data_IF_206720934456
#
_entry.id   IF_206720934456
#
_cell.length_a   1.000
_cell.length_b   1.000
_cell.length_c   1.000
_cell.angle_alpha   90.00
_cell.angle_beta   90.00
_cell.angle_gamma   90.00
#
_symmetry.space_group_name_H-M   'P 1'
#
loop_
_entity.id
_entity.type
_entity.pdbx_description
1 polymer ?
#
# COMPACT_ATOMS: atom_id res chain seq x y z
N UNK A 1 -39.70 -48.82 11.02
CA UNK A 1 -38.99 -48.04 10.44
C UNK A 1 -37.41 -47.75 11.17
N UNK A 2 -36.23 -47.24 10.35
CA UNK A 2 -35.11 -47.08 10.38
C UNK A 2 -34.26 -47.10 12.13
N UNK A 3 -33.26 -47.76 12.02
CA UNK A 3 -32.36 -48.30 13.29
C UNK A 3 -31.86 -47.25 13.53
N UNK A 4 -31.59 -46.74 14.81
CA UNK A 4 -30.28 -46.41 15.50
C UNK A 4 -29.13 -46.60 14.96
N UNK A 5 -27.81 -45.80 14.95
CA UNK A 5 -26.70 -45.84 15.12
C UNK A 5 -26.10 -44.37 15.19
N UNK A 6 -26.31 -44.04 16.53
CA UNK A 6 -25.25 -42.89 17.01
C UNK A 6 -23.42 -43.34 16.87
N UNK A 7 -23.26 -42.59 15.77
CA UNK A 7 -21.70 -42.65 15.62
C UNK A 7 -21.23 -41.38 15.69
N UNK A 8 -20.46 -41.13 16.28
CA UNK A 8 -19.57 -39.75 16.19
C UNK A 8 -18.33 -39.88 15.56
N UNK A 9 -18.46 -38.76 14.92
CA UNK A 9 -16.93 -38.60 14.08
C UNK A 9 -16.71 -36.96 14.22
N UNK A 10 -16.06 -36.51 15.38
CA UNK A 10 -15.58 -34.93 15.20
C UNK A 10 -14.71 -34.84 13.53
N UNK A 11 -15.04 -34.09 13.19
CA UNK A 11 -14.26 -33.17 12.31
C UNK A 11 -14.32 -31.63 12.26
N UNK A 12 -12.54 -32.12 12.55
CA UNK A 12 -11.89 -31.30 13.13
C UNK A 12 -12.00 -29.90 12.65
N UNK A 13 -11.63 -28.77 13.73
CA UNK A 13 -11.91 -27.18 12.82
C UNK A 13 -10.07 -27.14 12.36
N UNK A 14 -10.02 -27.51 11.36
CA UNK A 14 -9.08 -26.32 10.43
C UNK A 14 -9.30 -25.13 10.47
N UNK A 15 -7.92 -24.23 10.95
CA UNK A 15 -8.16 -22.91 10.88
C UNK A 15 -7.38 -22.81 9.59
N UNK A 16 -8.50 -22.36 8.30
CA UNK A 16 -7.83 -22.06 7.12
C UNK A 16 -7.02 -20.44 7.39
N UNK A 17 -5.68 -20.71 7.42
CA UNK A 17 -4.95 -19.69 7.39
C UNK A 17 -4.41 -19.59 5.97
N UNK A 18 -4.51 -18.19 5.68
CA UNK A 18 -4.21 -17.30 4.56
C UNK A 18 -4.45 -17.38 3.23
N UNK A 19 -5.26 -16.70 2.85
CA UNK A 19 -5.47 -16.30 1.69
C UNK A 19 -5.50 -14.28 2.11
N UNK A 20 -4.45 -14.13 2.31
CA UNK A 20 -4.92 -12.34 2.69
C UNK A 20 -5.04 -11.97 1.24
N UNK A 21 -6.35 -11.32 1.36
CA UNK A 21 -6.96 -10.50 0.35
C UNK A 21 -6.17 -9.63 -0.40
N UNK A 22 -5.72 -9.62 -1.97
CA UNK A 22 -5.11 -8.67 -2.69
C UNK A 22 -5.78 -7.30 -2.15
N UNK A 23 -5.74 -6.82 -1.36
CA UNK A 23 -6.20 -5.41 -1.03
C UNK A 23 -5.91 -4.84 -2.69
N UNK A 24 -7.18 -4.37 -3.12
CA UNK A 24 -7.30 -3.82 -4.22
C UNK A 24 -5.84 -2.78 -4.24
N UNK A 25 -5.06 -3.24 -5.13
CA UNK A 25 -4.48 -2.01 -6.33
C UNK A 25 -6.08 -0.82 -6.36
N UNK A 26 -6.22 0.12 -5.85
CA UNK A 26 -6.94 1.06 -6.05
C UNK A 26 -5.80 1.80 -7.17
N UNK A 27 -6.41 2.13 -8.06
CA UNK A 27 -5.44 2.68 -9.08
C UNK A 27 -5.74 3.92 -8.22
N UNK A 28 -4.86 4.90 -7.77
CA UNK A 28 -4.50 6.05 -7.40
C UNK A 28 -3.28 6.38 -8.37
N UNK A 29 -4.05 6.34 -9.80
CA UNK A 29 -3.56 7.32 -10.81
C UNK A 29 -4.14 8.48 -11.01
N UNK A 30 -3.78 9.41 -9.50
CA UNK A 30 -4.02 10.45 -9.74
C UNK A 30 -3.09 11.03 -10.64
N UNK A 31 -3.12 11.76 -11.44
CA UNK A 31 -1.68 12.45 -12.56
C UNK A 31 -1.14 13.53 -11.24
N UNK A 32 -0.09 12.77 -11.50
CA UNK A 32 1.11 13.75 -10.11
C UNK A 32 1.33 15.21 -10.81
N UNK A 33 0.65 15.65 -10.86
CA UNK A 33 1.08 17.12 -11.08
C UNK A 33 2.78 17.62 -10.79
N UNK A 34 3.62 17.84 -11.48
CA UNK A 34 4.75 17.80 -11.01
C UNK A 34 5.04 19.24 -10.62
N UNK A 35 4.38 19.53 -9.81
CA UNK A 35 4.34 20.25 -8.56
C UNK A 35 4.98 20.43 -7.46
N UNK A 36 6.34 20.46 -7.74
CA UNK A 36 7.26 20.35 -6.84
C UNK A 36 8.44 19.98 -6.97
N UNK A 37 9.90 21.00 -6.69
CA UNK A 37 11.04 21.45 -6.74
C UNK A 37 11.71 20.41 -5.69
N UNK A 38 10.88 19.94 -4.57
CA UNK A 38 11.45 19.45 -3.76
C UNK A 38 11.37 17.78 -3.25
N UNK A 39 12.71 17.34 -2.88
CA UNK A 39 13.08 15.91 -2.92
C UNK A 39 12.65 15.18 -1.77
N UNK A 40 12.52 13.65 -1.85
CA UNK A 40 11.53 12.85 -0.30
C UNK A 40 12.81 13.06 0.46
N UNK A 41 13.99 13.84 0.39
CA UNK A 41 15.09 13.94 1.76
C UNK A 41 14.50 15.30 2.37
N UNK A 42 13.69 16.22 1.62
CA UNK A 42 13.48 17.44 1.95
C UNK A 42 12.16 17.64 3.13
N UNK A 43 11.57 16.43 1.94
CA UNK A 43 10.01 16.32 3.23
C UNK A 43 9.75 15.58 4.02
N UNK A 44 11.14 14.54 4.11
CA UNK A 44 11.95 13.65 5.40
C UNK A 44 11.93 14.69 6.49
N UNK A 45 13.04 15.49 6.40
CA UNK A 45 13.17 16.53 6.88
C UNK A 45 12.36 17.52 7.60
N UNK A 46 11.53 17.92 7.05
CA UNK A 46 10.25 18.57 7.23
C UNK A 46 9.36 18.00 8.07
N UNK A 47 9.72 16.82 8.33
CA UNK A 47 8.80 15.52 9.21
C UNK A 47 7.30 14.85 8.45
N UNK A 48 7.86 14.72 7.07
CA UNK A 48 6.67 14.19 6.58
C UNK A 48 6.97 12.29 6.17
N UNK A 49 5.68 11.94 6.68
CA UNK A 49 5.89 10.08 6.66
C UNK A 49 6.14 9.57 5.85
N UNK A 50 6.38 8.19 5.00
CA UNK A 50 6.44 7.20 4.57
C UNK A 50 5.02 6.61 5.01
N UNK A 51 4.19 6.48 4.17
CA UNK A 51 2.84 6.02 4.54
C UNK A 51 3.05 4.84 3.83
N UNK A 52 3.63 4.86 2.27
CA UNK A 52 3.15 3.75 1.61
C UNK A 52 4.57 4.11 0.29
N UNK A 53 5.26 3.00 -0.30
CA UNK A 53 5.45 2.46 -1.69
C UNK A 53 4.60 1.80 -2.73
N UNK A 54 4.28 2.35 -3.85
CA UNK A 54 3.96 1.02 -4.79
C UNK A 54 4.82 1.04 -5.65
N UNK A 55 4.71 -0.15 -6.21
CA UNK A 55 5.52 -0.02 -7.94
C UNK A 55 4.53 0.51 -8.98
N UNK A 56 4.77 1.71 -10.15
CA UNK A 56 4.01 1.88 -10.94
C UNK A 56 5.08 1.70 -12.54
N UNK A 57 5.02 0.74 -13.33
CA UNK A 57 5.63 0.42 -13.99
C UNK A 57 7.18 0.28 -13.65
N UNK A 58 7.69 1.12 -14.26
CA UNK A 58 9.24 0.54 -13.52
C UNK A 58 9.94 1.57 -12.83
N UNK A 59 8.87 2.15 -12.21
CA UNK A 59 9.17 3.62 -11.41
C UNK A 59 8.66 3.01 -10.05
N UNK A 60 9.08 3.59 -9.11
CA UNK A 60 8.69 3.50 -7.59
C UNK A 60 8.04 4.83 -7.30
N UNK A 61 6.75 4.51 -6.71
CA UNK A 61 5.84 5.96 -6.09
C UNK A 61 6.20 5.35 -4.46
N UNK A 62 6.44 6.40 -3.65
CA UNK A 62 6.56 6.97 -2.48
C UNK A 62 5.28 7.92 -1.61
N UNK A 63 4.46 7.34 -1.05
CA UNK A 63 3.45 8.28 -0.33
C UNK A 63 3.91 8.66 1.18
N UNK A 64 3.78 9.85 0.87
CA UNK A 64 4.56 10.63 2.18
C UNK A 64 3.00 11.47 2.42
N UNK A 65 2.58 11.68 3.80
CA UNK A 65 2.18 11.89 4.50
C UNK A 65 1.94 12.80 5.68
N UNK A 66 1.96 14.24 5.85
CA UNK A 66 2.18 15.15 7.07
C UNK A 66 0.83 15.46 7.55
N UNK A 67 0.26 15.22 8.77
CA UNK A 67 -1.14 15.60 9.25
C UNK A 67 -2.29 15.65 7.76
N UNK A 68 -2.96 16.56 7.43
CA UNK A 68 -3.68 16.61 6.15
C UNK A 68 -2.87 16.66 4.56
N UNK A 69 -1.44 16.85 4.50
CA UNK A 69 -0.62 17.70 3.02
C UNK A 69 -0.68 15.92 2.67
N UNK A 70 -0.57 15.45 1.54
CA UNK A 70 -0.09 14.35 1.24
C UNK A 70 1.01 14.57 -0.30
N UNK A 71 2.09 13.83 0.00
CA UNK A 71 3.19 14.24 -1.65
C UNK A 71 2.86 12.68 -2.35
N UNK A 72 3.54 12.59 -3.52
CA UNK A 72 3.29 11.05 -4.29
C UNK A 72 5.17 11.47 -4.52
N UNK A 73 6.07 10.68 -4.28
CA UNK A 73 7.64 10.83 -4.65
C UNK A 73 8.07 9.68 -5.71
N UNK A 74 8.37 10.23 -7.00
CA UNK A 74 9.20 9.20 -7.82
C UNK A 74 10.58 9.17 -7.93
N UNK A 75 11.21 8.15 -7.42
CA UNK A 75 12.84 8.21 -8.42
C UNK A 75 12.93 8.44 -9.49
N UNK A 76 13.46 9.55 -10.32
CA UNK A 76 13.78 9.76 -11.65
C UNK A 76 15.71 9.19 -11.54
N UNK A 77 16.49 9.11 -10.76
CA UNK A 77 17.25 8.15 -10.81
C UNK A 77 17.62 7.71 -8.99
N UNK A 78 18.46 7.33 -8.83
CA UNK A 78 19.33 6.27 -7.64
C UNK A 78 19.08 7.34 -6.83
N UNK A 79 19.35 8.82 -6.89
CA UNK A 79 19.97 9.85 -6.02
C UNK A 79 19.08 10.93 -6.13
N UNK A 80 18.23 10.59 -6.84
CA UNK A 80 17.08 12.09 -7.17
C UNK A 80 15.68 11.25 -7.34
N UNK A 81 15.18 12.49 -6.66
CA UNK A 81 13.52 12.26 -6.46
C UNK A 81 12.31 13.49 -6.88
N UNK A 82 11.89 13.01 -7.62
CA UNK A 82 10.32 13.91 -7.58
C UNK A 82 9.41 13.84 -6.65
N UNK A 83 9.40 14.98 -6.34
CA UNK A 83 7.31 14.65 -5.53
C UNK A 83 6.64 15.72 -5.97
N UNK A 84 5.23 15.24 -6.31
CA UNK A 84 4.23 15.95 -6.44
C UNK A 84 3.54 15.94 -5.13
N UNK A 85 2.47 17.31 -4.96
CA UNK A 85 1.60 17.27 -3.82
C UNK A 85 0.41 16.21 -4.38
N UNK A 86 -0.14 15.51 -3.72
CA UNK A 86 -1.62 14.98 -4.27
C UNK A 86 -2.80 14.79 -3.16
N UNK A 87 -2.48 16.52 -2.66
CA UNK A 87 -3.80 16.92 -1.77
C UNK A 87 -4.63 18.15 -2.84
#
# INVERSE_FOLDING_TARGET
MIRAVVFASLLLAAPAAFAQQGQSAEQFGGSTESGGSKSMGDLLSEGYEIKASAPSGTKFIVFMQKDKSAYACEFVSLTRSRCGTIN
#
